data_IF_139637399719
#
_entry.id   IF_139637399719
#
_cell.length_a   1.000
_cell.length_b   1.000
_cell.length_c   1.000
_cell.angle_alpha   90.00
_cell.angle_beta   90.00
_cell.angle_gamma   90.00
#
_symmetry.space_group_name_H-M   'P 1'
#
loop_
_entity.id
_entity.type
_entity.pdbx_description
1 polymer ?
#
# COMPACT_ATOMS: atom_id res chain seq x y z
N UNK A 1 0.46 6.55 6.17
CA UNK A 1 -0.41 6.69 7.20
C UNK A 1 -1.29 7.96 7.77
N UNK A 2 -1.58 9.29 7.63
CA UNK A 2 -2.36 10.49 8.04
C UNK A 2 -3.58 9.85 8.42
N UNK A 3 -4.14 8.88 7.98
CA UNK A 3 -5.74 8.56 8.11
C UNK A 3 -6.27 7.91 9.95
N UNK A 4 -5.08 7.03 9.94
CA UNK A 4 -4.49 6.28 11.29
C UNK A 4 -3.66 7.24 12.41
N UNK A 5 -3.10 8.19 12.16
CA UNK A 5 -2.73 8.97 12.71
C UNK A 5 -3.91 10.25 13.29
N UNK A 6 -4.86 10.11 12.48
CA UNK A 6 -5.95 11.19 12.63
C UNK A 6 -6.49 10.26 13.93
N UNK A 7 -7.13 9.06 13.42
CA UNK A 7 -7.88 8.01 14.29
C UNK A 7 -7.47 8.28 15.68
N UNK A 8 -6.26 7.63 15.98
CA UNK A 8 -5.96 7.91 17.24
C UNK A 8 -5.50 8.72 17.93
N UNK A 9 -4.99 10.20 17.35
CA UNK A 9 -5.34 11.54 17.98
C UNK A 9 -6.62 11.54 18.38
N UNK A 10 -7.72 11.28 16.92
CA UNK A 10 -9.15 11.46 17.72
C UNK A 10 -9.62 11.11 19.10
N UNK A 11 -9.06 9.00 19.06
CA UNK A 11 -9.65 8.81 20.19
C UNK A 11 -8.88 9.14 21.58
N UNK A 12 -7.68 9.58 21.22
CA UNK A 12 -6.69 10.01 22.95
C UNK A 12 -7.17 11.35 23.26
N UNK A 13 -7.76 12.30 22.07
CA UNK A 13 -8.33 13.31 22.95
C UNK A 13 -9.67 13.43 23.60
N UNK A 14 -10.60 12.02 22.89
CA UNK A 14 -11.84 11.71 23.44
C UNK A 14 -11.54 11.07 24.49
N UNK A 15 -10.53 10.04 24.75
CA UNK A 15 -10.03 9.41 26.13
C UNK A 15 -9.88 10.51 27.25
N UNK A 16 -8.97 11.60 26.85
CA UNK A 16 -9.34 13.10 27.68
C UNK A 16 -10.25 13.59 28.34
N UNK A 17 -10.94 13.76 27.31
CA UNK A 17 -12.40 14.29 27.45
C UNK A 17 -13.48 13.59 28.56
N UNK A 18 -12.91 12.20 28.46
CA UNK A 18 -13.61 11.36 29.17
C UNK A 18 -13.15 11.34 30.48
N UNK A 19 -12.10 11.32 30.69
CA UNK A 19 -11.36 11.51 31.56
C UNK A 19 -11.84 12.73 32.93
N UNK A 20 -11.46 13.73 31.93
CA UNK A 20 -12.14 14.61 32.58
C UNK A 20 -13.69 15.29 32.89
N UNK A 21 -14.53 14.81 31.94
CA UNK A 21 -15.83 14.37 32.31
C UNK A 21 -16.25 13.54 33.68
N UNK A 22 -15.09 12.59 33.20
CA UNK A 22 -15.80 11.69 34.76
C UNK A 22 -15.79 12.04 35.93
N UNK A 23 -14.88 13.10 36.43
CA UNK A 23 -14.68 13.95 37.74
C UNK A 23 -15.83 14.13 38.45
N UNK A 24 -16.65 14.68 37.53
CA UNK A 24 -17.94 15.34 37.73
C UNK A 24 -19.52 14.22 38.19
N UNK A 25 -19.15 12.94 37.36
CA UNK A 25 -20.25 12.38 37.42
C UNK A 25 -20.65 10.81 38.38
N UNK A 26 -21.92 10.39 38.83
CA UNK A 26 -22.24 9.33 39.39
C UNK A 26 -21.30 8.31 38.53
N UNK A 27 -21.03 7.31 39.97
CA UNK A 27 -20.42 6.21 39.46
C UNK A 27 -20.84 5.35 38.60
N UNK A 28 -22.30 5.14 38.51
CA UNK A 28 -22.93 4.39 37.34
C UNK A 28 -22.55 4.99 35.99
N UNK A 29 -22.42 6.23 35.82
CA UNK A 29 -22.51 6.91 34.54
C UNK A 29 -20.24 6.92 33.91
N UNK A 30 -19.87 6.89 35.07
CA UNK A 30 -18.41 6.51 35.05
C UNK A 30 -18.05 5.00 34.35
N UNK A 31 -18.57 4.00 34.71
CA UNK A 31 -18.91 2.76 34.40
C UNK A 31 -19.61 2.52 33.17
N UNK A 32 -20.17 3.14 32.55
CA UNK A 32 -21.29 3.09 31.08
C UNK A 32 -20.19 3.79 30.32
N UNK A 33 -19.24 4.86 30.24
CA UNK A 33 -18.25 5.98 30.10
C UNK A 33 -17.40 5.27 29.59
N UNK A 34 -16.64 3.92 30.51
CA UNK A 34 -15.64 3.18 30.56
C UNK A 34 -16.08 2.56 29.56
N UNK A 35 -17.17 1.42 29.16
CA UNK A 35 -17.87 0.45 28.84
C UNK A 35 -17.58 1.10 27.31
N UNK A 36 -18.21 2.12 26.62
CA UNK A 36 -18.49 2.75 25.48
C UNK A 36 -16.77 2.93 24.95
N UNK A 37 -16.12 3.78 26.07
CA UNK A 37 -14.75 4.08 25.46
C UNK A 37 -14.00 2.80 25.37
N UNK A 38 -14.12 1.42 25.96
CA UNK A 38 -13.63 0.31 25.65
C UNK A 38 -13.95 -0.67 24.42
N UNK A 39 -15.65 -0.34 24.32
CA UNK A 39 -16.32 -0.91 22.66
C UNK A 39 -15.29 -0.06 21.83
N UNK A 40 -15.34 1.16 21.91
CA UNK A 40 -14.86 1.90 20.30
C UNK A 40 -13.40 1.32 20.80
N UNK A 41 -12.64 1.15 21.59
CA UNK A 41 -11.39 1.35 21.32
C UNK A 41 -11.23 0.14 20.54
N UNK A 42 -11.84 -0.87 20.83
CA UNK A 42 -11.76 -3.13 20.11
C UNK A 42 -12.25 -2.24 18.75
N UNK A 43 -13.79 -1.59 18.67
CA UNK A 43 -13.68 -1.25 17.11
C UNK A 43 -12.91 -0.63 16.12
N UNK A 44 -12.55 0.44 16.60
CA UNK A 44 -10.92 1.13 15.80
C UNK A 44 -10.19 0.46 15.64
N UNK A 45 -9.63 -0.46 16.91
CA UNK A 45 -8.39 -1.64 16.22
C UNK A 45 -8.90 -2.27 15.54
N UNK A 46 -10.32 -3.06 14.90
CA UNK A 46 -10.43 -4.14 13.85
C UNK A 46 -10.50 -3.35 12.98
N UNK A 47 -10.96 -1.94 13.14
CA UNK A 47 -11.07 -0.90 11.22
C UNK A 47 -9.63 -0.80 10.93
N UNK A 48 -9.25 -0.25 11.88
CA UNK A 48 -7.32 0.01 11.34
C UNK A 48 -7.13 -0.94 10.72
N UNK A 49 -6.97 -2.25 11.81
CA UNK A 49 -6.08 -3.50 10.96
C UNK A 49 -6.69 -4.16 9.52
N UNK A 50 -8.25 -4.10 9.04
CA UNK A 50 -8.80 -4.08 7.93
C UNK A 50 -8.48 -3.43 7.22
N UNK A 51 -8.47 -2.03 7.30
CA UNK A 51 -7.61 -0.86 6.44
C UNK A 51 -6.48 -0.82 5.96
N UNK A 52 -5.16 -1.56 6.75
CA UNK A 52 -4.01 -1.72 6.41
C UNK A 52 -4.10 -3.16 5.46
N UNK A 53 -4.86 -4.27 5.99
CA UNK A 53 -5.02 -5.37 5.11
C UNK A 53 -5.51 -4.96 3.45
N UNK A 54 -6.30 -4.14 3.61
CA UNK A 54 -7.26 -3.57 2.37
C UNK A 54 -6.24 -2.66 1.67
N UNK A 55 -5.37 -1.92 2.17
CA UNK A 55 -4.41 -1.00 1.66
C UNK A 55 -3.04 -2.10 1.07
N UNK A 56 -2.42 -2.45 1.75
CA UNK A 56 -1.56 -4.03 1.03
C UNK A 56 -2.08 -4.61 -0.11
N UNK A 57 -3.51 -5.25 -0.09
CA UNK A 57 -3.93 -5.67 -0.50
C UNK A 57 -4.31 -4.60 -2.46
N UNK A 58 -4.60 -3.51 -1.98
CA UNK A 58 -4.73 -2.72 -3.01
C UNK A 58 -3.46 -2.53 -3.54
N UNK A 59 -2.22 -2.40 -2.98
CA UNK A 59 -0.99 -2.62 -3.45
C UNK A 59 -0.51 -3.23 -4.17
N UNK A 60 -0.79 -4.37 -3.58
CA UNK A 60 -0.46 -5.60 -4.43
C UNK A 60 -1.11 -5.48 -5.85
N UNK A 61 -2.38 -5.38 -6.00
CA UNK A 61 -3.21 -5.64 -7.30
C UNK A 61 -2.65 -4.46 -8.02
N UNK A 62 -2.31 -3.14 -7.81
CA UNK A 62 -1.84 -1.93 -8.26
C UNK A 62 -0.24 -2.75 -8.90
N UNK A 63 0.55 -3.06 -8.31
CA UNK A 63 1.62 -3.46 -8.40
C UNK A 63 1.57 -4.42 -9.47
N UNK A 64 0.56 -5.70 -9.31
CA UNK A 64 0.07 -6.62 -10.49
C UNK A 64 0.28 -5.94 -11.58
N UNK A 65 -0.69 -5.40 -11.65
CA UNK A 65 -1.55 -4.72 -13.12
C UNK A 65 -0.08 -3.70 -13.25
N UNK A 66 0.47 -2.96 -12.84
CA UNK A 66 1.73 -2.34 -13.44
C UNK A 66 2.65 -3.43 -13.96
N UNK A 67 2.96 -4.57 -12.98
CA UNK A 67 3.86 -5.82 -13.57
C UNK A 67 3.47 -6.37 -14.96
N UNK A 68 2.29 -6.29 -15.00
CA UNK A 68 1.80 -7.14 -16.37
C UNK A 68 1.70 -5.93 -17.40
N UNK A 69 1.73 -4.75 -17.35
CA UNK A 69 1.57 -3.49 -18.22
C UNK A 69 2.95 -3.88 -19.02
N UNK A 70 4.19 -4.12 -18.09
CA UNK A 70 5.58 -3.97 -18.08
C UNK A 70 5.86 -5.21 -18.97
N UNK A 71 5.64 -6.37 -18.76
CA UNK A 71 5.56 -7.60 -19.69
C UNK A 71 5.06 -7.86 -20.34
N UNK A 72 3.89 -7.15 -20.88
CA UNK A 72 3.10 -7.34 -22.18
C UNK A 72 3.87 -6.42 -23.01
N UNK A 73 4.02 -5.00 -22.32
CA UNK A 73 5.46 -3.98 -23.17
C UNK A 73 6.71 -4.41 -23.43
N UNK A 74 7.05 -5.38 -22.66
CA UNK A 74 8.79 -6.17 -22.75
C UNK A 74 8.27 -7.51 -23.69
N UNK A 75 7.35 -7.85 -23.56
CA UNK A 75 6.81 -9.38 -24.88
C UNK A 75 7.04 -8.19 -26.00
N UNK A 76 6.18 -7.50 -26.33
CA UNK A 76 5.76 -6.60 -27.60
C UNK A 76 7.12 -5.86 -28.15
N UNK A 77 8.01 -5.29 -27.29
CA UNK A 77 9.40 -4.95 -27.45
C UNK A 77 10.50 -6.09 -27.75
N UNK A 78 10.18 -7.44 -27.27
CA UNK A 78 11.55 -8.23 -28.06
C UNK A 78 10.65 -8.85 -29.07
N UNK A 79 9.71 -8.90 -29.61
CA UNK A 79 9.30 -9.58 -30.82
C UNK A 79 9.69 -8.71 -32.03
N UNK A 80 9.47 -7.06 -31.89
CA UNK A 80 9.79 -5.79 -32.32
C UNK A 80 10.98 -6.02 -33.11
N UNK A 81 12.24 -6.16 -31.64
CA UNK A 81 13.58 -6.29 -31.90
C UNK A 81 14.25 -7.24 -32.06
N UNK A 82 13.33 -8.71 -32.82
CA UNK A 82 13.90 -10.02 -33.06
C UNK A 82 14.45 -10.58 -31.46
N UNK A 83 14.14 -10.40 -29.99
CA UNK A 83 14.73 -11.00 -29.41
C UNK A 83 14.10 -12.28 -28.87
N UNK A 84 15.19 -13.84 -29.30
CA UNK A 84 15.05 -14.67 -28.61
C UNK A 84 14.11 -15.05 -27.12
N UNK A 85 14.73 -13.91 -26.28
CA UNK A 85 14.39 -14.32 -24.58
C UNK A 85 15.03 -13.31 -24.27
N UNK A 86 14.22 -12.24 -23.31
CA UNK A 86 14.58 -11.39 -22.21
C UNK A 86 14.08 -11.72 -21.13
N UNK A 87 15.76 -11.71 -20.06
CA UNK A 87 15.89 -12.34 -18.93
C UNK A 87 15.33 -11.70 -18.10
N UNK A 88 14.09 -11.03 -16.82
CA UNK A 88 14.24 -10.17 -16.10
C UNK A 88 15.61 -10.43 -14.77
N UNK A 89 15.99 -9.48 -14.44
CA UNK A 89 17.06 -9.36 -13.33
C UNK A 89 16.91 -9.38 -11.87
N UNK A 90 15.18 -9.63 -11.77
CA UNK A 90 14.56 -9.87 -10.44
C UNK A 90 15.42 -10.90 -9.98
N UNK A 91 15.43 -10.96 -7.93
CA UNK A 91 16.19 -11.93 -6.91
C UNK A 91 16.38 -13.60 -7.56
N UNK A 92 17.51 -13.54 -7.99
CA UNK A 92 17.80 -15.25 -8.55
C UNK A 92 18.03 -15.80 -9.75
N UNK A 93 17.02 -14.94 -11.08
CA UNK A 93 16.72 -15.51 -12.15
C UNK A 93 18.16 -15.50 -12.85
N UNK A 94 18.99 -14.00 -12.63
CA UNK A 94 20.18 -14.16 -13.56
C UNK A 94 21.39 -14.20 -12.37
N UNK A 95 22.27 -15.05 -12.25
CA UNK A 95 23.63 -15.15 -11.11
C UNK A 95 24.83 -13.98 -12.04
N UNK A 96 25.07 -14.04 -13.60
CA UNK A 96 26.02 -12.99 -14.13
C UNK A 96 25.00 -12.63 -15.53
N UNK A 97 25.32 -11.47 -16.14
CA UNK A 97 24.80 -10.83 -16.84
C UNK A 97 25.99 -10.18 -17.76
N UNK A 98 26.21 -9.92 -18.65
CA UNK A 98 26.99 -9.48 -19.22
C UNK A 98 26.56 -8.04 -19.60
N UNK A 99 27.02 -6.81 -19.32
CA UNK A 99 26.21 -5.42 -19.17
C UNK A 99 25.84 -4.72 -20.71
N UNK A 100 26.63 -5.52 -21.42
CA UNK A 100 26.40 -5.46 -22.63
C UNK A 100 24.91 -6.00 -23.65
N UNK A 101 25.02 -6.39 -22.95
CA UNK A 101 23.31 -7.45 -23.22
C UNK A 101 22.04 -6.78 -22.57
N UNK A 102 22.86 -5.40 -21.58
CA UNK A 102 21.42 -5.09 -20.53
C UNK A 102 20.65 -4.53 -21.70
N UNK A 103 19.26 -4.53 -21.51
CA UNK A 103 18.35 -3.40 -22.72
C UNK A 103 17.48 -2.16 -21.57
N UNK A 104 17.99 -2.64 -20.39
CA UNK A 104 16.94 -1.73 -19.78
C UNK A 104 16.54 -0.25 -19.59
N UNK A 105 17.84 0.25 -19.94
CA UNK A 105 17.38 1.77 -20.51
C UNK A 105 16.65 1.99 -21.71
N UNK A 106 17.40 1.20 -22.61
CA UNK A 106 16.30 0.91 -23.76
C UNK A 106 14.73 0.50 -23.96
N UNK A 107 14.37 -0.11 -23.31
CA UNK A 107 13.11 -0.78 -23.06
C UNK A 107 12.27 0.71 -22.02
N UNK A 108 13.31 0.54 -20.83
CA UNK A 108 12.53 1.89 -20.08
C UNK A 108 12.06 3.30 -20.88
N UNK A 109 13.32 3.32 -21.59
CA UNK A 109 12.85 4.60 -22.85
C UNK A 109 11.32 4.43 -24.12
N UNK A 110 11.46 3.25 -24.25
CA UNK A 110 10.42 3.25 -25.08
C UNK A 110 9.32 2.90 -24.41
N UNK A 111 9.21 2.43 -22.96
CA UNK A 111 8.06 2.26 -22.63
C UNK A 111 7.59 3.42 -22.05
N UNK A 112 8.53 4.56 -21.45
CA UNK A 112 8.34 5.87 -21.36
C UNK A 112 7.53 7.03 -22.47
N UNK A 113 8.12 6.35 -23.58
CA UNK A 113 7.84 6.91 -25.01
C UNK A 113 6.45 6.47 -25.20
N UNK A 114 6.21 4.99 -25.05
CA UNK A 114 4.81 4.46 -25.24
C UNK A 114 4.00 5.34 -24.29
N UNK A 115 3.75 5.57 -23.20
CA UNK A 115 2.96 6.42 -22.29
C UNK A 115 2.86 7.12 -22.51
N UNK A 116 4.14 7.96 -22.73
CA UNK A 116 3.81 9.99 -23.08
C UNK A 116 2.96 9.69 -24.26
N UNK A 117 2.45 8.83 -25.82
CA UNK A 117 1.49 8.79 -26.41
C UNK A 117 0.05 8.49 -25.67
N UNK A 118 0.26 8.16 -24.57
CA UNK A 118 -1.19 7.49 -24.48
C UNK A 118 -2.02 8.35 -23.40
N UNK A 119 -1.24 9.21 -22.52
CA UNK A 119 -1.83 10.37 -22.04
C UNK A 119 -2.09 11.28 -23.10
#
# INVERSE_FOLDING_TARGET
NKKRDSITRAFQLEYREAEAKSKGMAQKAVQELAQRMNEKSQFLGQQLQMEEQQLQSESQSKTDTLLKKIKDFVKSYGKQNKYTYILGAEAGSVLYGDETRDITEDVLKALNDDYAKKQ
#
